data_IF_223050781164
#
_entry.id   IF_223050781164
#
_cell.length_a   1.000
_cell.length_b   1.000
_cell.length_c   1.000
_cell.angle_alpha   90.00
_cell.angle_beta   90.00
_cell.angle_gamma   90.00
#
_symmetry.space_group_name_H-M   'P 1'
#
loop_
_entity.id
_entity.type
_entity.pdbx_description
1 polymer ?
#
# COMPACT_ATOMS: atom_id res chain seq x y z
N UNK A 1 21.61 25.90 17.00
CA UNK A 1 20.39 24.92 17.42
C UNK A 1 20.97 24.12 16.15
N UNK A 2 21.94 22.73 16.50
CA UNK A 2 21.74 21.92 15.51
C UNK A 2 20.85 21.31 15.39
N UNK A 3 20.04 20.67 14.28
CA UNK A 3 18.93 20.06 13.88
C UNK A 3 19.30 19.02 13.95
N UNK A 4 19.04 17.66 15.08
CA UNK A 4 19.15 16.54 15.44
C UNK A 4 18.61 16.39 14.02
N UNK A 5 19.47 15.49 12.86
CA UNK A 5 18.73 14.66 12.13
C UNK A 5 17.99 13.64 13.30
N UNK A 6 16.95 13.56 13.25
CA UNK A 6 15.75 12.80 13.60
C UNK A 6 16.19 11.93 12.50
N UNK A 7 16.39 10.25 13.27
CA UNK A 7 15.98 9.18 12.03
C UNK A 7 14.79 9.13 11.73
N UNK A 8 14.41 9.88 10.98
CA UNK A 8 12.64 9.55 9.98
C UNK A 8 13.15 8.04 9.51
N UNK A 9 12.01 7.66 9.77
CA UNK A 9 11.76 6.58 8.98
C UNK A 9 12.06 6.43 7.56
N UNK A 10 12.54 5.30 6.97
CA UNK A 10 12.68 4.89 5.43
C UNK A 10 12.29 3.67 4.78
N UNK A 11 11.57 3.59 3.54
CA UNK A 11 11.13 2.21 3.34
C UNK A 11 12.06 2.01 1.78
N UNK A 12 12.41 1.17 1.13
CA UNK A 12 12.92 0.82 -0.19
C UNK A 12 12.17 -0.45 -0.72
N UNK A 13 11.97 -0.87 -1.42
CA UNK A 13 11.72 -1.52 -2.53
C UNK A 13 12.14 -1.64 -4.09
N UNK A 14 11.87 -2.55 -5.02
CA UNK A 14 12.73 -2.78 -5.87
C UNK A 14 12.04 -3.54 -7.31
N UNK A 15 12.18 -3.47 -8.82
CA UNK A 15 11.64 -4.63 -9.51
C UNK A 15 12.18 -4.48 -10.67
N UNK A 16 12.67 -5.58 -10.77
CA UNK A 16 13.19 -5.67 -12.58
C UNK A 16 11.91 -6.00 -13.60
N UNK A 17 11.44 -5.47 -14.35
CA UNK A 17 10.88 -5.44 -15.56
C UNK A 17 11.47 -5.75 -16.94
N UNK A 18 11.21 -6.96 -17.17
CA UNK A 18 11.10 -7.21 -18.71
C UNK A 18 10.71 -6.38 -19.64
N UNK A 19 10.98 -5.01 -20.13
CA UNK A 19 10.98 -4.33 -21.24
C UNK A 19 11.68 -3.36 -20.85
N UNK A 20 12.13 -1.96 -22.02
CA UNK A 20 13.04 -1.10 -22.31
C UNK A 20 12.79 -0.30 -21.52
N UNK A 21 13.59 0.34 -20.93
CA UNK A 21 13.16 1.69 -20.19
C UNK A 21 12.51 2.79 -20.77
N UNK A 22 12.62 3.23 -22.12
CA UNK A 22 11.38 3.96 -22.85
C UNK A 22 9.50 3.84 -22.06
N UNK A 23 9.51 2.52 -22.31
CA UNK A 23 8.28 1.70 -22.21
C UNK A 23 7.89 1.99 -20.46
N UNK A 24 8.79 1.43 -19.95
CA UNK A 24 8.16 1.57 -18.24
C UNK A 24 7.83 3.12 -18.08
N UNK A 25 8.58 3.99 -18.56
CA UNK A 25 8.93 5.66 -18.34
C UNK A 25 7.11 6.07 -18.91
N UNK A 26 6.95 5.46 -20.08
CA UNK A 26 5.79 5.57 -20.56
C UNK A 26 4.68 5.00 -19.58
N UNK A 27 4.60 3.53 -19.08
CA UNK A 27 4.10 3.44 -18.14
C UNK A 27 3.65 4.27 -16.91
N UNK A 28 4.48 4.62 -16.85
CA UNK A 28 4.60 5.51 -15.25
C UNK A 28 4.27 7.14 -15.63
N UNK A 29 3.92 7.47 -16.70
CA UNK A 29 3.56 9.00 -16.83
C UNK A 29 2.72 9.20 -17.74
N UNK A 30 2.29 8.33 -18.72
CA UNK A 30 1.10 8.65 -18.99
C UNK A 30 0.02 7.82 -18.57
N UNK A 31 -1.22 8.88 -18.41
CA UNK A 31 -2.55 8.80 -17.31
C UNK A 31 -3.56 7.47 -17.53
N UNK A 32 -3.58 7.31 -18.87
CA UNK A 32 -4.30 6.42 -19.10
C UNK A 32 -3.53 4.94 -18.90
N UNK A 33 -2.36 5.00 -18.98
CA UNK A 33 -1.74 3.79 -18.62
C UNK A 33 -1.21 3.50 -17.14
N UNK A 34 -1.01 4.82 -16.57
CA UNK A 34 -0.93 4.94 -14.27
C UNK A 34 -2.38 4.03 -13.99
N UNK A 35 -3.33 4.99 -14.95
CA UNK A 35 -4.66 4.72 -14.71
C UNK A 35 -5.05 2.58 -14.95
N UNK A 36 -4.62 2.41 -15.93
CA UNK A 36 -5.24 0.97 -15.70
C UNK A 36 -4.34 -0.03 -15.64
N UNK A 37 -2.86 0.19 -15.01
CA UNK A 37 -2.00 -0.84 -14.02
C UNK A 37 -2.64 -0.64 -12.78
N UNK A 38 -2.96 0.28 -12.27
CA UNK A 38 -3.22 0.75 -11.07
C UNK A 38 -4.85 0.31 -10.92
N UNK A 39 -5.34 0.32 -11.55
CA UNK A 39 -7.10 0.26 -11.66
C UNK A 39 -7.27 1.39 -11.04
N UNK A 40 -7.18 2.61 -11.32
CA UNK A 40 -7.86 3.44 -10.88
C UNK A 40 -9.30 4.09 -11.04
N UNK A 41 -10.04 4.37 -10.57
CA UNK A 41 -10.87 5.67 -11.03
C UNK A 41 -11.24 6.50 -11.69
N UNK A 42 -10.23 7.43 -10.99
CA UNK A 42 -9.54 9.03 -11.41
C UNK A 42 -7.79 9.01 -10.94
N UNK A 43 -7.36 9.64 -12.37
CA UNK A 43 -5.79 9.90 -11.69
C UNK A 43 -5.65 11.40 -12.42
N UNK A 44 -4.50 11.96 -11.99
CA UNK A 44 -3.89 13.22 -12.35
C UNK A 44 -2.37 12.38 -12.36
N UNK A 45 -1.80 12.58 -13.22
CA UNK A 45 -0.14 12.46 -13.39
C UNK A 45 0.20 13.83 -13.87
N UNK A 46 1.47 14.29 -12.97
CA UNK A 46 1.89 15.14 -13.24
C UNK A 46 3.17 15.24 -14.56
N UNK A 47 2.85 16.70 -15.09
CA UNK A 47 3.91 16.57 -16.15
C UNK A 47 5.51 17.54 -16.31
N UNK A 48 5.41 18.58 -15.01
CA UNK A 48 6.31 19.09 -14.99
C UNK A 48 6.33 19.38 -13.48
N UNK A 49 7.67 20.16 -12.89
CA UNK A 49 7.96 20.36 -11.72
C UNK A 49 6.65 21.19 -11.01
N UNK A 50 6.23 21.15 -9.71
CA UNK A 50 5.01 21.36 -9.09
C UNK A 50 3.65 21.00 -9.29
N UNK A 51 3.14 20.41 -10.38
CA UNK A 51 2.30 19.77 -10.60
C UNK A 51 1.42 18.97 -9.45
N UNK A 52 0.40 18.42 -9.69
CA UNK A 52 0.07 17.68 -8.47
C UNK A 52 -0.22 16.21 -9.09
N UNK A 53 0.44 15.02 -8.36
CA UNK A 53 -0.15 13.83 -8.65
C UNK A 53 -1.37 13.39 -7.58
N UNK A 54 -2.47 12.75 -8.55
CA UNK A 54 -3.50 12.41 -7.68
C UNK A 54 -3.84 10.60 -7.64
N UNK A 55 -3.87 10.14 -7.16
CA UNK A 55 -4.41 8.53 -7.44
C UNK A 55 -5.45 8.15 -6.71
N UNK A 56 -7.38 8.18 -7.29
CA UNK A 56 -8.17 7.43 -6.51
C UNK A 56 -8.42 6.38 -6.64
N UNK A 57 -8.46 5.26 -6.01
CA UNK A 57 -9.24 4.40 -5.91
C UNK A 57 -10.58 3.91 -5.65
N UNK A 58 -11.05 2.91 -6.28
CA UNK A 58 -12.28 2.74 -5.83
C UNK A 58 -12.41 1.54 -4.89
N UNK A 59 -13.23 1.35 -4.10
CA UNK A 59 -13.27 0.17 -2.53
C UNK A 59 -14.53 0.38 -2.45
N UNK A 60 -15.43 0.22 -3.48
CA UNK A 60 -16.85 -0.20 -3.17
C UNK A 60 -17.92 0.07 -2.32
N UNK A 61 -17.27 2.05 -1.93
CA UNK A 61 -18.39 2.77 -1.97
C UNK A 61 -18.40 2.97 -0.23
N UNK A 62 -17.52 2.57 0.46
CA UNK A 62 -17.26 3.23 1.79
C UNK A 62 -16.19 4.52 2.35
N UNK A 63 -15.21 4.55 1.75
CA UNK A 63 -14.09 5.55 1.52
C UNK A 63 -13.14 5.14 0.27
N UNK A 64 -13.18 6.07 0.01
CA UNK A 64 -12.57 6.52 -1.36
C UNK A 64 -10.79 6.50 -1.40
N UNK A 65 -9.97 5.51 -1.39
CA UNK A 65 -8.54 5.72 -1.29
C UNK A 65 -8.00 6.96 -2.28
N UNK A 66 -7.54 8.01 -1.40
CA UNK A 66 -6.75 9.15 -2.72
C UNK A 66 -5.75 9.38 -2.07
N UNK A 67 -4.60 9.33 -2.75
CA UNK A 67 -2.86 9.70 -2.79
C UNK A 67 -2.94 10.89 -3.39
N UNK A 68 -2.44 11.64 -3.05
CA UNK A 68 -1.77 13.11 -3.43
C UNK A 68 -0.38 13.19 -3.19
N UNK A 69 0.26 13.67 -4.01
CA UNK A 69 1.89 14.39 -4.23
C UNK A 69 1.90 15.66 -5.21
N UNK A 70 2.93 15.67 -4.51
CA UNK A 70 3.65 17.03 -5.64
C UNK A 70 4.58 16.74 -6.30
N UNK A 71 4.81 16.83 -7.64
CA UNK A 71 5.87 16.47 -8.88
C UNK A 71 7.00 17.49 -8.24
N UNK A 72 8.51 17.35 -7.52
CA UNK A 72 9.08 18.21 -6.76
C UNK A 72 10.07 18.29 -8.11
N UNK A 73 10.71 17.29 -8.69
CA UNK A 73 11.69 17.00 -9.64
C UNK A 73 11.30 15.76 -10.71
N UNK A 74 11.77 16.18 -11.65
CA UNK A 74 11.57 14.75 -13.07
C UNK A 74 12.82 14.68 -14.09
N UNK A 75 13.48 13.33 -14.17
CA UNK A 75 14.48 13.74 -15.31
C UNK A 75 13.97 12.31 -15.93
N UNK A 76 13.73 12.62 -17.53
CA UNK A 76 12.67 11.52 -18.53
C UNK A 76 13.64 10.41 -18.35
N UNK A 77 13.01 9.61 -17.59
CA UNK A 77 13.86 8.13 -18.23
C UNK A 77 14.69 7.82 -17.33
N UNK A 78 14.72 9.05 -16.11
CA UNK A 78 15.42 8.35 -15.14
C UNK A 78 15.21 8.66 -13.69
N UNK A 79 14.77 9.40 -13.59
CA UNK A 79 14.03 9.55 -12.02
C UNK A 79 12.65 10.33 -12.43
N UNK A 80 11.59 10.54 -11.17
CA UNK A 80 10.54 11.43 -10.43
C UNK A 80 10.79 11.08 -8.83
N UNK A 81 10.48 12.83 -8.63
CA UNK A 81 10.57 12.93 -7.02
C UNK A 81 9.37 13.72 -6.55
N UNK A 82 9.08 13.22 -5.57
CA UNK A 82 7.41 13.38 -5.27
C UNK A 82 7.39 14.29 -3.68
N UNK A 83 7.02 15.10 -3.50
CA UNK A 83 6.46 15.50 -2.17
C UNK A 83 5.43 14.79 -2.04
N UNK A 84 5.30 13.54 -1.00
CA UNK A 84 3.53 12.75 -0.88
C UNK A 84 3.16 13.30 0.70
N UNK A 85 1.30 13.69 0.42
CA UNK A 85 1.13 13.54 1.56
C UNK A 85 0.70 12.18 2.47
N UNK A 86 1.37 12.54 3.75
CA UNK A 86 0.94 11.36 4.62
C UNK A 86 0.30 11.67 5.36
N UNK A 87 -1.04 11.27 5.85
CA UNK A 87 -1.91 11.51 7.10
C UNK A 87 -1.06 11.14 8.19
N UNK A 88 -0.73 12.35 8.99
CA UNK A 88 -0.12 12.54 10.61
C UNK A 88 1.48 13.05 10.52
N UNK A 89 1.60 13.16 9.31
CA UNK A 89 3.06 13.78 8.98
C UNK A 89 2.60 15.54 9.02
N UNK A 90 3.56 16.23 9.53
CA UNK A 90 3.30 17.78 9.52
C UNK A 90 3.87 18.02 8.53
N UNK A 91 5.32 17.49 7.51
CA UNK A 91 5.34 18.28 6.36
C UNK A 91 5.35 17.20 5.81
N UNK A 92 5.40 17.41 4.11
CA UNK A 92 5.54 16.10 3.17
C UNK A 92 6.44 15.31 3.23
N UNK A 93 6.42 13.87 3.31
CA UNK A 93 7.55 13.08 3.11
C UNK A 93 7.94 12.95 1.45
N UNK A 94 8.85 12.30 1.14
CA UNK A 94 9.72 12.07 0.16
C UNK A 94 9.85 10.49 -0.89
N UNK A 95 8.70 10.54 -1.81
CA UNK A 95 9.00 9.44 -2.30
C UNK A 95 10.25 9.76 -3.93
N UNK A 96 11.33 9.10 -4.19
CA UNK A 96 12.06 8.96 -5.08
C UNK A 96 11.75 7.32 -5.77
N UNK A 97 11.70 7.83 -7.13
CA UNK A 97 11.70 6.43 -8.14
C UNK A 97 12.59 6.70 -9.00
N UNK A 98 13.53 5.77 -9.12
CA UNK A 98 14.35 5.53 -10.22
C UNK A 98 14.28 4.67 -11.37
N UNK A 99 14.73 4.84 -12.77
CA UNK A 99 14.28 3.69 -13.72
C UNK A 99 15.72 3.24 -14.37
N UNK A 100 16.53 2.69 -14.11
CA UNK A 100 18.00 2.09 -14.36
C UNK A 100 17.57 1.11 -15.62
N UNK A 101 18.14 1.36 -16.10
CA UNK A 101 18.62 0.31 -17.77
C UNK A 101 19.55 -0.89 -17.52
N UNK A 102 19.00 -2.31 -17.34
CA UNK A 102 19.82 -3.33 -17.08
C UNK A 102 20.43 -3.62 -18.33
N UNK A 103 19.70 -4.13 -19.43
CA UNK A 103 20.10 -4.01 -20.58
C UNK A 103 19.06 -3.43 -21.76
N UNK A 104 19.24 -4.09 -23.09
CA UNK A 104 18.62 -3.44 -24.35
C UNK A 104 16.86 -3.99 -24.00
N UNK A 105 16.51 -5.08 -23.17
CA UNK A 105 15.04 -5.82 -22.96
C UNK A 105 14.86 -5.46 -21.48
N UNK A 106 15.54 -4.82 -20.13
CA UNK A 106 15.51 -5.05 -18.62
C UNK A 106 15.36 -4.03 -18.33
N UNK A 107 14.35 -3.29 -17.48
CA UNK A 107 15.03 -2.12 -17.03
C UNK A 107 14.03 -2.53 -15.29
N UNK A 108 15.33 -1.80 -14.33
CA UNK A 108 15.50 -2.12 -12.71
C UNK A 108 14.18 -0.45 -12.33
N UNK A 109 13.13 -0.69 -11.87
CA UNK A 109 12.89 0.20 -10.76
C UNK A 109 13.09 0.45 -9.58
N UNK A 110 13.68 1.36 -8.62
CA UNK A 110 13.53 1.54 -7.63
C UNK A 110 12.79 2.37 -7.05
N UNK A 111 12.50 2.38 -5.88
CA UNK A 111 11.38 3.32 -5.26
C UNK A 111 12.08 3.57 -3.52
N UNK A 112 12.06 4.67 -3.17
CA UNK A 112 12.53 4.68 -1.57
C UNK A 112 11.52 6.02 -1.55
N UNK A 113 10.67 5.43 0.08
CA UNK A 113 10.18 6.46 0.37
C UNK A 113 9.95 6.92 2.09
N UNK A 114 10.78 8.16 2.32
CA UNK A 114 11.32 8.29 4.10
C UNK A 114 10.45 9.72 4.28
N UNK A 115 11.03 10.66 5.59
CA UNK A 115 10.84 11.52 6.16
C UNK A 115 9.65 11.37 6.75
N UNK A 116 8.70 9.87 7.38
CA UNK A 116 7.89 9.59 8.36
C UNK A 116 8.31 9.95 9.50
N UNK A 117 7.55 10.60 10.44
CA UNK A 117 8.05 11.29 11.66
C UNK A 117 7.12 10.21 12.78
N UNK A 118 7.77 10.35 13.90
CA UNK A 118 7.47 9.00 14.80
C UNK A 118 6.23 9.35 15.33
N UNK A 119 5.35 10.02 14.96
CA UNK A 119 4.07 10.05 15.55
C UNK A 119 3.40 8.33 15.45
N UNK A 120 2.47 8.19 15.96
CA UNK A 120 1.55 6.48 15.73
C UNK A 120 1.02 6.81 14.31
N UNK A 121 0.26 7.78 14.07
CA UNK A 121 -0.10 7.98 12.84
C UNK A 121 0.60 7.62 11.75
N UNK A 122 1.57 8.03 11.34
CA UNK A 122 3.08 8.41 10.45
C UNK A 122 3.36 6.67 10.83
N UNK A 123 3.73 6.19 11.98
CA UNK A 123 4.19 4.76 11.66
C UNK A 123 3.49 3.71 11.21
N UNK A 124 2.10 3.85 11.34
CA UNK A 124 0.80 3.11 10.88
C UNK A 124 0.88 3.21 9.19
N UNK A 125 0.89 4.43 8.71
CA UNK A 125 1.09 4.51 7.37
C UNK A 125 2.31 3.96 6.90
N UNK A 126 3.96 4.30 7.34
CA UNK A 126 4.62 4.18 7.16
C UNK A 126 4.94 2.30 7.15
N UNK A 127 3.72 1.17 7.35
CA UNK A 127 3.87 0.13 7.66
C UNK A 127 2.86 -0.19 6.73
N UNK A 128 1.88 0.50 6.58
CA UNK A 128 1.50 0.29 5.18
C UNK A 128 2.02 0.74 3.62
N UNK A 129 2.89 1.74 3.81
CA UNK A 129 3.24 2.31 2.33
C UNK A 129 4.81 1.02 2.37
N UNK A 130 5.48 0.56 3.53
CA UNK A 130 6.34 -0.45 3.49
C UNK A 130 5.88 -1.74 2.39
N UNK A 131 4.63 -1.75 2.98
CA UNK A 131 4.05 -3.38 2.24
C UNK A 131 3.41 -2.71 0.71
N UNK A 132 3.23 -2.08 0.78
CA UNK A 132 1.82 -1.48 -0.80
C UNK A 132 2.80 -1.00 -1.74
N UNK A 133 4.09 -0.15 -1.44
CA UNK A 133 4.78 0.09 -2.63
C UNK A 133 5.58 -1.27 -3.47
N UNK A 134 5.95 -2.69 -2.91
CA UNK A 134 6.14 -3.49 -3.29
C UNK A 134 5.22 -4.20 -4.75
N UNK A 135 3.91 -4.14 -4.29
CA UNK A 135 2.72 -4.24 -4.84
C UNK A 135 2.46 -3.19 -6.02
N UNK A 136 2.50 -2.38 -6.10
CA UNK A 136 2.49 -1.51 -6.79
C UNK A 136 3.27 -1.68 -8.13
N UNK A 137 5.16 -1.83 -7.96
CA UNK A 137 5.61 -2.27 -8.72
C UNK A 137 5.61 -3.80 -9.27
N UNK A 138 4.95 -4.67 -8.46
CA UNK A 138 4.58 -6.11 -9.59
C UNK A 138 3.57 -5.78 -10.15
N UNK A 139 2.40 -4.85 -9.71
CA UNK A 139 1.06 -4.64 -10.62
C UNK A 139 1.95 -3.89 -12.03
N UNK A 140 2.73 -2.86 -12.09
CA UNK A 140 3.25 -2.42 -12.79
C UNK A 140 3.76 -3.13 -13.77
N UNK A 141 4.57 -3.82 -13.39
CA UNK A 141 5.70 -5.01 -14.11
C UNK A 141 4.56 -6.25 -14.96
N UNK A 142 3.64 -6.88 -13.74
CA UNK A 142 2.47 -7.87 -14.55
C UNK A 142 1.66 -7.20 -15.49
N UNK A 143 1.83 -5.63 -15.78
CA UNK A 143 1.13 -5.03 -16.72
C UNK A 143 1.92 -4.77 -17.80
N UNK A 144 3.18 -4.09 -17.72
CA UNK A 144 3.98 -4.41 -18.76
C UNK A 144 4.62 -5.86 -19.75
N UNK A 145 4.16 -7.04 -18.59
CA UNK A 145 4.88 -8.06 -18.89
C UNK A 145 3.98 -9.05 -19.20
N UNK A 146 3.07 -8.24 -19.83
CA UNK A 146 1.24 -9.00 -20.15
C UNK A 146 1.18 -10.01 -19.46
N UNK A 147 1.14 -10.40 -18.41
CA UNK A 147 0.92 -11.84 -16.99
C UNK A 147 -0.41 -11.02 -15.91
N UNK A 148 -0.76 -12.16 -15.91
CA UNK A 148 -1.77 -11.88 -14.45
C UNK A 148 -0.66 -11.41 -13.19
N UNK A 149 -1.40 -10.64 -12.78
CA UNK A 149 -1.46 -9.80 -11.49
C UNK A 149 -1.66 -10.95 -10.18
N UNK A 150 -0.28 -11.47 -9.07
CA UNK A 150 -0.96 -11.95 -8.14
C UNK A 150 -0.92 -11.33 -7.17
N UNK A 151 -1.81 -11.05 -6.22
CA UNK A 151 -2.24 -10.25 -5.24
C UNK A 151 -1.59 -10.97 -3.63
N UNK A 152 -1.90 -11.87 -3.72
CA UNK A 152 -1.46 -13.24 -2.97
C UNK A 152 -1.65 -14.71 -3.35
N UNK A 153 -0.88 -15.84 -2.94
CA UNK A 153 -1.29 -16.84 -3.24
C UNK A 153 -2.09 -17.60 -3.72
N UNK A 154 -3.06 -17.29 -3.28
CA UNK A 154 -4.84 -17.55 -3.70
C UNK A 154 -5.52 -17.06 -4.63
N UNK A 155 -6.22 -17.29 -5.60
CA UNK A 155 -6.63 -16.46 -6.73
C UNK A 155 -8.01 -15.74 -5.97
N UNK A 156 -8.03 -15.76 -4.83
CA UNK A 156 -9.45 -15.28 -3.98
C UNK A 156 -9.16 -15.92 -2.10
N UNK A 157 -8.50 -14.64 -1.80
CA UNK A 157 -8.25 -14.73 -0.38
C UNK A 157 -9.57 -15.02 0.43
N UNK A 158 -9.76 -15.68 1.74
CA UNK A 158 -10.96 -15.45 2.62
C UNK A 158 -11.30 -13.99 2.98
N UNK A 159 -12.33 -13.27 2.95
CA UNK A 159 -12.48 -11.92 3.48
C UNK A 159 -13.10 -11.52 5.01
N UNK A 160 -11.74 -11.31 5.54
CA UNK A 160 -12.33 -10.34 7.09
C UNK A 160 -13.58 -9.43 6.86
N UNK A 161 -12.76 -8.94 5.96
CA UNK A 161 -13.54 -7.52 5.66
C UNK A 161 -13.48 -5.98 6.42
N UNK A 162 -11.91 -6.28 6.83
CA UNK A 162 -11.08 -5.54 7.34
C UNK A 162 -10.66 -4.75 6.50
N UNK A 163 -10.59 -3.01 6.73
CA UNK A 163 -9.75 -2.70 5.86
C UNK A 163 -8.50 -2.04 6.84
N UNK A 164 -7.32 -2.33 6.85
CA UNK A 164 -6.35 -1.73 7.61
C UNK A 164 -6.10 -0.63 7.38
N UNK A 165 -5.56 0.32 8.19
CA UNK A 165 -4.57 1.31 8.51
C UNK A 165 -3.29 1.19 8.49
N UNK A 166 -2.85 0.31 9.01
CA UNK A 166 -1.50 -0.33 9.68
C UNK A 166 -1.10 -1.02 10.43
N UNK A 167 -0.20 -1.58 11.35
CA UNK A 167 0.33 -2.05 12.10
C UNK A 167 1.86 -1.13 12.35
N UNK A 168 1.26 -1.60 13.85
CA UNK A 168 2.60 -0.80 14.83
C UNK A 168 3.11 -1.71 15.97
N UNK A 169 4.04 -2.11 16.40
CA UNK A 169 4.13 -3.31 17.83
C UNK A 169 3.51 -2.88 18.85
N UNK A 170 3.25 -1.27 19.42
CA UNK A 170 2.80 -1.30 20.35
C UNK A 170 1.21 -1.09 20.68
N UNK A 171 0.56 -0.64 18.78
CA UNK A 171 -1.01 -1.04 19.20
C UNK A 171 -1.42 -2.42 18.68
N UNK A 172 -0.74 -3.01 17.46
CA UNK A 172 -1.30 -3.63 16.60
C UNK A 172 -2.12 -3.41 15.40
N UNK A 173 -2.96 -3.99 14.40
CA UNK A 173 -3.45 -3.32 13.26
C UNK A 173 -4.91 -2.36 14.20
N UNK A 174 -4.46 -0.99 13.22
CA UNK A 174 -5.13 0.10 13.32
C UNK A 174 -6.67 -0.21 12.04
N UNK A 175 -7.30 -0.78 12.76
CA UNK A 175 -8.42 -0.41 11.39
C UNK A 175 -8.93 0.77 11.05
N UNK A 176 -9.11 1.12 9.46
CA UNK A 176 -9.27 2.35 8.95
C UNK A 176 -11.02 2.33 8.89
N UNK A 177 -11.27 0.93 8.62
CA UNK A 177 -12.91 0.64 8.14
C UNK A 177 -13.09 -1.14 8.30
N UNK A 178 -14.68 -0.68 7.69
CA UNK A 178 -15.01 -2.46 7.76
C UNK A 178 -16.10 -1.97 6.62
N UNK A 179 -15.84 -3.38 5.79
CA UNK A 179 -16.53 -3.40 4.05
C UNK A 179 -17.56 -3.93 4.96
N UNK A 180 -19.09 -3.62 4.33
CA UNK A 180 -20.41 -3.74 4.48
C UNK A 180 -20.85 -5.21 4.48
N UNK A 181 -21.32 -5.41 5.38
CA UNK A 181 -22.24 -7.26 5.27
C UNK A 181 -20.53 -7.98 5.15
N UNK A 182 -19.78 -7.48 6.13
CA UNK A 182 -18.63 -8.56 6.29
C UNK A 182 -18.30 -9.50 7.43
N UNK A 183 -17.61 -10.38 7.60
CA UNK A 183 -17.49 -11.44 8.87
C UNK A 183 -17.16 -9.92 9.80
N UNK A 184 -15.87 -9.18 9.84
CA UNK A 184 -15.89 -8.32 10.50
C UNK A 184 -17.43 -7.58 11.05
N UNK A 185 -18.01 -6.65 10.13
CA UNK A 185 -19.09 -6.10 10.84
C UNK A 185 -20.05 -6.90 11.57
N UNK A 186 -20.15 -7.87 10.94
CA UNK A 186 -21.37 -9.20 11.90
C UNK A 186 -20.96 -9.14 13.42
N UNK A 187 -19.39 -9.08 13.67
CA UNK A 187 -18.49 -9.56 14.94
C UNK A 187 -18.23 -8.33 15.80
N UNK A 188 -18.76 -7.08 15.27
CA UNK A 188 -18.46 -5.51 15.30
C UNK A 188 -17.93 -5.10 15.30
N UNK A 189 -16.74 -5.41 14.70
CA UNK A 189 -15.31 -4.68 14.28
C UNK A 189 -15.37 -3.43 13.79
N UNK A 190 -15.17 -2.21 14.23
CA UNK A 190 -15.10 -0.86 13.52
C UNK A 190 -13.70 -0.11 13.46
N UNK A 191 -14.05 0.90 12.81
CA UNK A 191 -12.62 1.99 12.95
C UNK A 191 -12.26 2.40 13.85
N UNK A 192 -11.09 2.14 13.76
CA UNK A 192 -10.51 2.90 15.28
C UNK A 192 -10.12 1.29 16.03
N UNK A 193 -10.94 0.22 15.78
CA UNK A 193 -10.51 -0.60 17.04
C UNK A 193 -9.13 -1.07 16.55
N UNK A 194 -8.35 -1.47 17.91
CA UNK A 194 -7.25 -2.09 18.03
C UNK A 194 -6.74 -3.49 17.92
N UNK A 195 -6.46 -4.31 16.57
CA UNK A 195 -6.44 -5.53 16.74
C UNK A 195 -4.73 -6.03 17.27
N UNK A 196 -4.71 -6.77 18.08
CA UNK A 196 -3.29 -7.26 18.72
C UNK A 196 -3.14 -8.76 18.15
N UNK A 197 -3.76 -9.42 17.66
CA UNK A 197 -3.47 -10.96 17.86
C UNK A 197 -4.57 -11.23 16.68
N UNK A 198 -4.34 -12.10 15.84
CA UNK A 198 -4.88 -13.34 15.51
C UNK A 198 -4.80 -14.69 15.47
N UNK A 199 -5.58 -15.34 16.01
CA UNK A 199 -5.32 -16.76 16.64
C UNK A 199 -4.04 -17.39 17.62
N UNK A 200 -3.90 -16.01 18.18
CA UNK A 200 -2.82 -16.30 19.18
C UNK A 200 -1.45 -15.44 18.96
N UNK A 201 -1.25 -15.39 17.66
CA UNK A 201 -0.25 -14.65 16.48
C UNK A 201 -0.35 -13.23 16.98
N UNK A 202 0.91 -12.60 17.73
CA UNK A 202 0.99 -11.01 17.92
C UNK A 202 1.37 -10.51 16.49
N UNK A 203 0.10 -9.14 16.21
CA UNK A 203 0.32 -8.26 15.15
C UNK A 203 1.46 -7.26 15.14
N UNK A 204 2.86 -7.43 14.53
CA UNK A 204 3.39 -6.55 15.00
C UNK A 204 4.04 -5.65 13.69
N UNK A 205 3.49 -5.92 12.46
CA UNK A 205 3.81 -5.18 10.93
C UNK A 205 2.65 -5.80 10.19
N UNK A 206 2.41 -5.19 9.03
CA UNK A 206 1.34 -5.29 8.15
C UNK A 206 1.46 -7.13 7.34
N UNK A 207 2.77 -7.08 7.16
CA UNK A 207 3.17 -8.95 6.86
C UNK A 207 2.73 -9.83 7.88
N UNK A 208 2.34 -10.03 9.37
CA UNK A 208 2.08 -10.49 9.85
C UNK A 208 0.47 -10.79 9.36
N UNK A 209 -0.10 -9.94 9.47
CA UNK A 209 -1.56 -10.00 8.87
C UNK A 209 -1.61 -10.95 7.85
N UNK A 210 -0.97 -10.30 6.15
CA UNK A 210 -1.27 -10.89 4.92
C UNK A 210 -0.29 -12.33 4.76
N UNK A 211 0.78 -12.59 5.82
CA UNK A 211 0.98 -14.33 6.05
C UNK A 211 -0.25 -15.22 6.52
N UNK A 212 -0.87 -14.67 7.83
CA UNK A 212 -2.22 -15.41 8.26
C UNK A 212 -3.25 -15.16 7.19
N UNK A 213 -3.78 -14.12 6.63
CA UNK A 213 -4.90 -14.36 5.20
C UNK A 213 -4.41 -15.81 4.24
N UNK A 214 -2.82 -15.47 4.05
CA UNK A 214 -2.38 -16.56 3.03
C UNK A 214 -2.42 -18.22 3.39
N UNK A 215 -2.46 -18.10 4.47
CA UNK A 215 -2.47 -19.36 5.01
C UNK A 215 -4.47 -19.47 5.47
N UNK A 216 -5.22 -18.66 5.34
CA UNK A 216 -6.10 -19.06 6.15
C UNK A 216 -7.25 -19.39 5.33
N UNK A 217 -8.39 -19.99 5.41
CA UNK A 217 -9.21 -21.03 4.51
C UNK A 217 -10.74 -20.14 4.96
N UNK A 218 -11.63 -20.28 3.87
CA UNK A 218 -12.90 -20.13 3.88
C UNK A 218 -13.70 -20.98 4.27
N UNK A 219 -14.62 -20.21 5.45
CA UNK A 219 -15.25 -20.71 6.30
C UNK A 219 -14.82 -21.29 7.61
N UNK A 220 -13.53 -21.12 7.64
CA UNK A 220 -12.77 -20.89 9.11
C UNK A 220 -13.11 -20.51 10.06
N UNK A 221 -13.07 -20.34 11.38
CA UNK A 221 -13.23 -19.07 12.39
C UNK A 221 -11.83 -19.18 13.08
N UNK A 222 -11.73 -17.80 13.23
CA UNK A 222 -10.48 -17.22 13.52
C UNK A 222 -10.82 -16.26 14.87
N UNK A 223 -10.19 -16.71 15.97
CA UNK A 223 -9.77 -15.39 16.74
C UNK A 223 -8.86 -14.22 16.79
N UNK A 224 -9.85 -13.02 16.86
CA UNK A 224 -9.17 -11.62 16.82
C UNK A 224 -8.95 -11.19 18.28
N UNK A 225 -8.11 -10.82 19.02
CA UNK A 225 -7.96 -10.44 19.58
C UNK A 225 -7.74 -8.82 19.83
N UNK A 226 -8.71 -7.75 20.19
CA UNK A 226 -8.50 -6.62 20.14
C UNK A 226 -8.15 -5.76 21.52
N UNK A 227 -7.71 -4.61 21.73
CA UNK A 227 -7.44 -4.38 22.91
C UNK A 227 -8.52 -4.29 23.96
N UNK A 228 -9.33 -4.12 24.17
CA UNK A 228 -10.85 -4.20 24.61
C UNK A 228 -11.00 -5.70 24.70
N UNK A 229 -11.68 -6.42 23.61
CA UNK A 229 -12.50 -7.52 23.45
C UNK A 229 -11.50 -8.83 22.92
N UNK A 230 -11.95 -9.57 23.00
CA UNK A 230 -12.26 -10.86 21.70
C UNK A 230 -13.11 -11.27 21.13
N UNK A 231 -13.22 -11.86 19.80
CA UNK A 231 -14.18 -11.77 18.83
C UNK A 231 -13.48 -13.32 17.78
N UNK A 232 -14.71 -13.92 17.84
CA UNK A 232 -14.39 -14.96 16.60
C UNK A 232 -15.31 -14.61 15.23
N UNK A 233 -14.57 -15.13 14.69
CA UNK A 233 -14.91 -14.44 13.14
C UNK A 233 -14.72 -16.06 12.02
N UNK A 234 -16.11 -15.58 11.70
CA UNK A 234 -15.80 -16.67 10.86
C UNK A 234 -15.55 -16.53 9.16
N UNK A 235 -14.63 -16.53 8.50
CA UNK A 235 -14.05 -16.03 6.93
C UNK A 235 -15.36 -16.61 5.99
N UNK A 236 -15.48 -15.36 5.33
CA UNK A 236 -16.48 -15.95 4.20
C UNK A 236 -15.36 -16.14 2.70
N UNK A 237 -15.86 -16.77 1.98
CA UNK A 237 -15.40 -16.70 0.60
C UNK A 237 -15.95 -15.37 0.08
N UNK A 238 -15.15 -15.04 -0.75
CA UNK A 238 -15.26 -14.29 -1.44
C UNK A 238 -16.40 -13.91 -2.42
N UNK A 239 -17.59 -13.44 -2.58
CA UNK A 239 -18.68 -12.80 -3.46
C UNK A 239 -18.59 -11.82 -3.53
N UNK A 240 -18.43 -11.82 -5.11
CA UNK A 240 -18.29 -10.44 -6.63
C UNK A 240 -19.64 -10.24 -6.10
#
# INVERSE_FOLDING_TARGET
MTHRERDMLETSTEREIKVDRARVWAAWTDPKEVRAWLNLIDVEVPTQPGDKLRWQFNRGGRIDLVFTATLRDMEPQESCVYDWDVPGNDESTRVVVTFVELDEGRTKVQLTHSGFNDSLRSRLEFDAYDHHWWHYLERLAAYLEHRPFQFHKTLTPPKTGIIPLGVAPEVGMVVADVAINSAAEYVGIKAGDEIRAIDGIQLKEMEDFHRWLDDAEAGQTATFTLQDRTVELVLRPFTS
#
